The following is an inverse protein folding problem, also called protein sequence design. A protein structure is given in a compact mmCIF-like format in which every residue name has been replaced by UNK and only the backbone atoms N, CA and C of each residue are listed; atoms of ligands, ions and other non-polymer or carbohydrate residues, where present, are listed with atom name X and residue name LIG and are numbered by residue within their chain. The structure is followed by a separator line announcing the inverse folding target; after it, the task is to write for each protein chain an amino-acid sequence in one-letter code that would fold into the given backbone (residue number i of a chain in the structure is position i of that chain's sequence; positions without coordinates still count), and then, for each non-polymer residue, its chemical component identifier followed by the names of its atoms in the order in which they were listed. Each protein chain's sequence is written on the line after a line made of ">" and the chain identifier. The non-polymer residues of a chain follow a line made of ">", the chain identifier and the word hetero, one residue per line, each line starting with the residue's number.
data_IF_503700799255
#
_entry.id   IF_503700799255
#
_cell.length_a   1.000
_cell.length_b   1.000
_cell.length_c   1.000
_cell.angle_alpha   90.00
_cell.angle_beta   90.00
_cell.angle_gamma   90.00
#
_symmetry.space_group_name_H-M   'P 1'
#
loop_
_entity.id
_entity.type
_entity.pdbx_description
1 polymer ?
#
# COMPACT_ATOMS: atom_id res chain seq x y z
N UNK A 1 23.45 -1.16 32.99
CA UNK A 1 22.77 -2.54 31.61
C UNK A 1 22.59 -0.95 30.57
N UNK A 2 23.49 -1.60 29.10
CA UNK A 2 23.41 -0.64 28.40
C UNK A 2 22.01 -0.65 27.43
N UNK A 3 20.82 -0.01 27.55
CA UNK A 3 19.51 -0.53 26.95
C UNK A 3 19.44 0.14 25.55
N UNK A 4 19.94 1.13 25.48
CA UNK A 4 20.68 1.67 23.78
C UNK A 4 21.11 0.70 22.81
N UNK A 5 22.00 0.28 23.18
CA UNK A 5 22.77 -1.46 22.46
C UNK A 5 21.88 -2.14 22.42
N UNK A 6 20.73 -2.77 23.55
CA UNK A 6 19.69 -3.58 23.01
C UNK A 6 19.03 -3.11 22.07
N UNK A 7 18.29 -1.92 21.83
CA UNK A 7 17.53 -1.54 21.32
C UNK A 7 17.85 -1.86 20.14
N UNK A 8 19.32 -1.12 19.78
CA UNK A 8 20.14 -0.99 18.44
C UNK A 8 19.69 -2.74 18.13
N UNK A 9 20.38 -3.41 18.71
CA UNK A 9 20.39 -4.91 17.86
C UNK A 9 19.01 -5.52 17.64
N UNK A 10 17.72 -5.03 18.74
CA UNK A 10 16.53 -5.30 18.41
C UNK A 10 16.32 -4.74 16.89
N UNK A 11 16.26 -3.69 16.72
CA UNK A 11 16.04 -2.63 15.24
C UNK A 11 17.17 -3.83 13.90
N UNK A 12 18.30 -3.91 14.39
CA UNK A 12 19.17 -4.97 13.53
C UNK A 12 18.64 -6.13 13.42
N UNK A 13 18.15 -7.02 14.56
CA UNK A 13 17.35 -8.04 14.34
C UNK A 13 15.83 -7.58 13.19
N UNK A 14 15.48 -6.94 13.09
CA UNK A 14 14.03 -6.55 12.56
C UNK A 14 14.89 -6.24 11.02
N UNK A 15 15.94 -5.82 10.93
CA UNK A 15 16.28 -5.22 9.55
C UNK A 15 16.42 -6.71 9.04
N UNK A 16 17.34 -8.06 9.77
CA UNK A 16 18.03 -8.73 9.29
C UNK A 16 16.41 -10.14 9.33
N UNK A 17 15.24 -9.56 9.46
CA UNK A 17 13.89 -10.22 9.29
C UNK A 17 14.21 -11.73 10.34
N UNK A 18 14.94 -11.44 11.10
CA UNK A 18 15.00 -12.64 12.25
C UNK A 18 14.41 -12.16 13.33
N UNK A 19 12.86 -12.47 12.95
CA UNK A 19 11.69 -11.87 13.87
C UNK A 19 11.77 -12.96 15.64
N UNK A 20 12.30 -13.94 15.50
CA UNK A 20 12.25 -14.49 16.95
C UNK A 20 13.41 -14.08 17.62
N UNK A 21 14.31 -13.94 17.00
CA UNK A 21 15.77 -13.26 17.65
C UNK A 21 15.33 -11.14 18.38
N UNK A 22 14.35 -10.89 17.36
CA UNK A 22 13.93 -9.79 17.99
C UNK A 22 13.34 -9.70 18.66
N UNK A 23 12.36 -10.49 18.91
CA UNK A 23 11.36 -10.84 19.72
C UNK A 23 11.56 -11.14 21.23
N UNK A 24 12.61 -11.91 21.38
CA UNK A 24 13.39 -12.57 22.02
C UNK A 24 14.28 -11.53 23.10
N UNK A 25 14.98 -10.39 22.65
CA UNK A 25 15.07 -9.16 22.78
C UNK A 25 14.46 -8.11 23.24
N UNK A 26 13.13 -7.60 22.70
CA UNK A 26 12.47 -6.94 22.81
C UNK A 26 12.19 -7.01 24.18
N UNK A 27 11.38 -8.40 24.54
CA UNK A 27 10.77 -9.00 25.81
C UNK A 27 11.96 -8.04 26.44
N UNK A 28 13.30 -8.34 26.99
CA UNK A 28 13.70 -8.42 27.63
C UNK A 28 13.99 -7.26 27.65
N UNK A 29 13.90 -6.62 26.76
CA UNK A 29 14.42 -4.54 27.32
C UNK A 29 13.24 -4.08 27.52
N UNK A 30 11.79 -4.29 27.07
CA UNK A 30 10.74 -4.03 27.89
C UNK A 30 11.14 -4.22 29.61
N UNK A 31 11.32 -5.61 29.63
CA UNK A 31 11.14 -5.32 30.73
C UNK A 31 12.60 -4.89 31.70
N UNK A 32 13.54 -4.84 31.45
CA UNK A 32 14.86 -4.42 31.49
C UNK A 32 14.64 -2.68 31.81
N UNK A 33 13.55 -2.07 30.71
CA UNK A 33 13.36 -0.26 30.94
C UNK A 33 12.45 -0.08 32.06
N UNK A 34 11.97 -1.05 32.58
CA UNK A 34 10.49 -1.05 33.81
C UNK A 34 8.96 -0.31 32.66
N UNK A 35 8.96 -1.07 31.32
CA UNK A 35 7.95 -1.35 30.92
C UNK A 35 7.83 0.55 29.92
N UNK A 36 8.84 0.85 29.75
CA UNK A 36 8.85 2.36 28.85
C UNK A 36 8.27 2.16 27.63
N UNK A 37 7.15 2.96 27.21
CA UNK A 37 6.15 2.51 26.34
C UNK A 37 6.87 2.61 24.54
N UNK A 38 7.92 3.08 24.22
CA UNK A 38 9.02 2.66 23.45
C UNK A 38 9.31 1.15 22.86
N UNK A 39 9.83 0.80 24.21
CA UNK A 39 10.37 -0.53 24.08
C UNK A 39 9.21 -1.44 24.21
N UNK A 40 8.05 -1.17 24.60
CA UNK A 40 6.77 -1.87 24.50
C UNK A 40 6.05 -1.71 22.87
N UNK A 41 6.00 -0.68 22.38
CA UNK A 41 5.61 -0.47 21.16
C UNK A 41 6.69 -1.85 20.18
N UNK A 42 8.30 -1.35 20.13
CA UNK A 42 8.95 -2.55 19.57
C UNK A 42 8.49 -3.54 19.95
N UNK A 43 8.14 -4.20 21.09
CA UNK A 43 8.04 -5.68 21.26
C UNK A 43 6.47 -5.73 20.84
N UNK A 44 5.88 -5.08 20.50
CA UNK A 44 4.24 -5.52 20.11
C UNK A 44 4.81 -5.23 18.12
N UNK A 45 5.40 -4.68 17.56
CA UNK A 45 5.80 -4.61 16.66
C UNK A 45 6.66 -5.77 16.47
N UNK A 46 7.64 -6.05 16.86
CA UNK A 46 7.64 -7.92 16.53
C UNK A 46 6.87 -8.68 17.15
N UNK A 47 5.87 -8.52 17.78
CA UNK A 47 4.70 -9.60 17.87
C UNK A 47 4.02 -9.54 16.51
N UNK A 48 3.47 -8.51 16.05
CA UNK A 48 2.91 -8.18 15.00
C UNK A 48 3.58 -9.11 13.88
N UNK A 49 4.52 -8.86 13.71
CA UNK A 49 5.89 -9.23 12.45
C UNK A 49 5.83 -10.87 12.75
N UNK A 50 6.09 -11.34 13.65
CA UNK A 50 5.40 -13.01 13.85
C UNK A 50 3.97 -13.33 13.74
N UNK A 51 3.42 -12.72 13.13
CA UNK A 51 1.85 -13.07 13.28
C UNK A 51 0.84 -13.22 14.36
N UNK A 52 1.17 -12.33 15.46
CA UNK A 52 0.59 -12.59 17.04
C UNK A 52 0.05 -11.60 17.47
N UNK A 53 -1.14 -11.50 16.52
CA UNK A 53 -1.73 -9.85 16.19
C UNK A 53 -2.27 -9.86 17.37
N UNK A 54 -3.12 -10.48 17.88
CA UNK A 54 -3.54 -10.52 19.67
C UNK A 54 -3.17 -10.16 20.97
N UNK A 55 -1.81 -10.70 20.96
CA UNK A 55 -0.63 -10.73 21.80
C UNK A 55 0.09 -9.14 21.40
N UNK A 56 0.09 -8.58 20.61
CA UNK A 56 0.54 -7.13 19.96
C UNK A 56 -0.45 -6.47 20.71
N UNK A 57 -1.79 -6.80 19.79
CA UNK A 57 -3.00 -5.72 20.59
C UNK A 57 -2.91 -5.70 21.80
N UNK A 58 -3.19 -6.65 22.72
CA UNK A 58 -3.21 -6.83 24.28
C UNK A 58 -1.87 -5.96 24.94
N UNK A 59 -0.94 -6.30 24.51
CA UNK A 59 0.47 -5.60 24.95
C UNK A 59 0.18 -4.09 24.91
N UNK A 60 -0.29 -3.51 24.06
CA UNK A 60 -0.26 -2.15 23.92
C UNK A 60 -1.46 -1.50 24.74
N UNK A 61 -2.90 -2.09 24.50
CA UNK A 61 -4.51 -2.47 25.14
C UNK A 61 -4.39 -2.03 26.49
N UNK A 62 -3.90 -3.21 27.23
CA UNK A 62 -3.68 -3.61 28.73
C UNK A 62 -3.18 -2.18 29.66
N UNK A 63 -2.09 -1.88 28.82
CA UNK A 63 -1.44 -0.50 29.44
C UNK A 63 -1.39 0.83 28.64
N UNK A 64 -3.19 0.54 28.05
CA UNK A 64 -3.58 2.13 27.38
C UNK A 64 -2.32 2.99 26.49
N UNK A 65 -1.51 2.74 26.01
CA UNK A 65 -0.90 3.14 25.32
C UNK A 65 -1.00 3.43 23.76
N UNK A 66 -2.29 2.79 23.23
CA UNK A 66 -3.56 3.30 22.27
C UNK A 66 -3.99 4.45 22.72
N UNK A 67 -4.44 4.94 24.04
CA UNK A 67 -5.04 6.20 24.32
C UNK A 67 -4.08 7.44 24.02
N UNK A 68 -2.85 7.40 24.53
CA UNK A 68 -1.21 7.96 24.58
C UNK A 68 -0.91 8.66 23.27
N UNK A 69 -0.03 7.36 22.56
CA UNK A 69 0.32 7.29 21.54
C UNK A 69 -0.14 6.99 20.41
N UNK A 70 -0.63 7.91 19.19
CA UNK A 70 -0.94 7.52 18.17
C UNK A 70 -0.19 6.16 17.05
N UNK A 71 1.25 6.20 17.11
CA UNK A 71 1.76 4.82 16.40
C UNK A 71 1.17 3.92 17.07
N UNK A 72 0.90 3.95 18.64
CA UNK A 72 0.39 2.61 19.57
C UNK A 72 -1.12 1.89 19.30
N UNK A 73 -1.72 3.59 19.12
CA UNK A 73 -3.18 3.52 18.47
C UNK A 73 -3.16 2.58 16.65
N UNK A 74 -2.28 3.26 16.13
CA UNK A 74 -2.11 2.81 14.64
C UNK A 74 -2.03 1.28 14.66
N UNK A 75 -0.95 0.73 15.71
CA UNK A 75 -0.33 -0.63 15.58
C UNK A 75 -1.67 -1.49 15.97
N UNK A 76 -1.97 -1.32 17.26
CA UNK A 76 -3.39 -1.93 17.90
C UNK A 76 -4.69 -2.23 16.93
N UNK A 77 -4.57 -1.24 16.15
CA UNK A 77 -5.85 -1.46 14.97
C UNK A 77 -5.73 -2.24 14.38
N UNK A 78 -4.19 -2.26 13.31
CA UNK A 78 -3.23 -2.79 12.27
C UNK A 78 -3.06 -4.54 12.86
N UNK A 79 -3.14 -4.69 14.01
CA UNK A 79 -3.35 -5.93 14.64
C UNK A 79 -4.67 -6.74 14.72
N UNK A 80 -5.92 -5.32 14.68
CA UNK A 80 -6.84 -6.19 14.54
C UNK A 80 -7.74 -6.45 13.40
N UNK A 81 -7.00 -5.56 12.61
CA UNK A 81 -7.19 -5.50 10.93
C UNK A 81 -6.56 -6.98 10.63
N UNK A 82 -5.45 -7.18 10.72
CA UNK A 82 -4.69 -8.32 9.70
C UNK A 82 -5.64 -9.54 10.70
N UNK A 83 -5.95 -9.70 12.07
CA UNK A 83 -7.21 -10.62 12.67
C UNK A 83 -8.24 -10.57 11.72
N UNK A 84 -8.75 -9.88 11.16
CA UNK A 84 -9.83 -9.93 10.12
C UNK A 84 -10.99 -9.43 11.19
N UNK A 85 -10.70 -8.87 12.38
CA UNK A 85 -11.56 -8.30 13.45
C UNK A 85 -11.66 -6.73 12.83
N UNK A 86 -12.43 -6.50 11.76
CA UNK A 86 -12.75 -4.87 11.21
C UNK A 86 -13.24 -4.15 12.35
N UNK A 87 -14.53 -4.41 12.94
CA UNK A 87 -15.63 -3.61 13.54
C UNK A 87 -14.30 -2.84 14.83
N UNK A 88 -13.71 -3.67 15.47
CA UNK A 88 -12.67 -3.82 16.78
C UNK A 88 -11.50 -2.81 15.89
N UNK A 89 -11.16 -3.15 15.07
CA UNK A 89 -10.22 -1.39 14.40
C UNK A 89 -10.68 -0.40 14.11
N UNK A 90 -11.93 -0.28 13.84
CA UNK A 90 -12.58 0.92 13.25
C UNK A 90 -12.62 1.93 15.11
N UNK A 91 -13.28 0.80 16.20
CA UNK A 91 -13.55 1.33 17.30
C UNK A 91 -12.30 2.03 17.93
N UNK A 92 -11.15 1.19 17.87
CA UNK A 92 -9.67 1.77 17.89
C UNK A 92 -9.26 2.81 17.79
N UNK A 93 -9.44 3.18 15.99
CA UNK A 93 -9.29 3.98 15.35
C UNK A 93 -9.99 5.43 16.01
N UNK A 94 -11.20 5.27 15.74
CA UNK A 94 -12.03 6.53 16.59
C UNK A 94 -11.93 6.67 17.87
N UNK A 95 -11.38 6.47 18.47
CA UNK A 95 -11.65 6.73 19.84
C UNK A 95 -10.60 8.13 19.81
N UNK A 96 -11.92 8.85 20.89
CA UNK A 96 -11.41 10.42 20.51
C UNK A 96 -10.50 10.95 21.63
N UNK A 97 -9.32 11.77 20.96
CA UNK A 97 -8.30 12.13 21.54
C UNK A 97 -8.71 12.22 22.91
N UNK A 98 -8.25 12.25 24.23
CA UNK A 98 -8.62 12.77 25.15
C UNK A 98 -8.38 14.01 25.40
N UNK A 99 -9.48 14.91 25.77
CA UNK A 99 -9.52 16.35 25.69
C UNK A 99 -8.22 16.84 26.36
N UNK A 100 -7.78 16.21 27.29
CA UNK A 100 -6.36 16.71 27.88
C UNK A 100 -5.11 16.57 26.99
N UNK A 101 -5.01 16.04 26.13
CA UNK A 101 -3.92 15.78 25.04
C UNK A 101 -4.10 17.16 24.39
N UNK A 102 -5.15 17.14 23.45
CA UNK A 102 -5.81 18.73 22.87
C UNK A 102 -5.51 19.83 23.56
N UNK A 103 -5.36 19.99 24.62
CA UNK A 103 -5.27 21.16 25.34
C UNK A 103 -3.56 21.43 25.65
N UNK A 104 -2.76 19.92 25.69
CA UNK A 104 -1.00 20.12 26.34
C UNK A 104 -0.58 20.33 24.86
N UNK A 105 -1.15 19.90 23.71
CA UNK A 105 -0.54 20.05 22.42
C UNK A 105 -0.90 21.67 22.07
N UNK A 106 -1.72 22.43 22.37
CA UNK A 106 -2.22 23.89 22.56
C UNK A 106 -1.42 25.27 23.20
N UNK A 107 -1.06 24.27 24.09
CA UNK A 107 0.08 24.94 25.09
C UNK A 107 1.53 25.09 24.62
N UNK A 108 1.61 23.66 24.01
CA UNK A 108 2.98 23.27 22.81
C UNK A 108 3.42 24.58 22.30
N UNK A 109 2.24 24.75 21.18
CA UNK A 109 2.48 25.52 20.44
C UNK A 109 2.51 26.73 20.30
N UNK A 110 2.21 27.64 21.33
CA UNK A 110 2.25 28.81 21.97
C UNK A 110 3.42 29.72 21.94
N UNK A 111 4.81 28.49 22.46
CA UNK A 111 6.15 28.82 22.67
C UNK A 111 6.76 28.70 21.96
N UNK A 112 6.20 27.41 20.28
CA UNK A 112 7.62 27.14 19.35
C UNK A 112 6.97 26.81 18.50
N UNK A 113 7.62 28.08 17.69
CA UNK A 113 6.94 28.18 16.03
C UNK A 113 7.70 27.21 15.55
N UNK A 114 6.56 26.35 14.41
CA UNK A 114 6.84 25.43 13.62
C UNK A 114 8.31 24.76 13.72
N UNK A 115 8.55 23.92 14.23
CA UNK A 115 9.26 22.63 14.16
C UNK A 115 8.31 21.50 14.12
N UNK A 116 8.37 20.96 13.09
CA UNK A 116 7.55 19.09 12.95
C UNK A 116 8.43 18.50 14.00
N UNK A 117 7.35 18.38 15.42
CA UNK A 117 7.46 17.48 16.18
C UNK A 117 7.87 15.87 16.07
N UNK A 118 8.97 15.30 15.23
CA UNK A 118 9.53 14.07 15.28
C UNK A 118 9.23 13.74 16.70
N UNK A 119 8.04 12.96 17.09
CA UNK A 119 8.03 11.57 18.71
C UNK A 119 9.09 11.13 18.35
N UNK A 120 9.96 11.04 19.43
CA UNK A 120 11.53 10.17 19.82
C UNK A 120 11.61 9.43 19.64
N UNK A 121 10.39 8.77 18.56
CA UNK A 121 10.44 7.00 17.64
C UNK A 121 10.72 7.19 16.42
N UNK A 122 11.13 8.31 16.07
CA UNK A 122 11.71 8.99 14.40
C UNK A 122 10.68 8.25 13.09
N UNK A 123 9.42 8.68 13.53
CA UNK A 123 8.32 9.21 12.67
C UNK A 123 7.45 10.22 12.87
N UNK A 124 7.36 11.19 11.73
CA UNK A 124 6.63 11.98 11.36
C UNK A 124 5.00 12.19 12.19
N UNK A 125 4.61 12.69 12.97
CA UNK A 125 3.14 13.17 12.80
C UNK A 125 2.41 13.09 11.76
N UNK A 126 2.53 13.46 10.39
CA UNK A 126 2.21 13.50 9.45
C UNK A 126 1.61 11.89 8.85
N UNK A 127 3.44 11.84 8.62
CA UNK A 127 3.23 10.17 8.08
C UNK A 127 2.28 8.88 9.44
N UNK A 128 2.26 9.30 10.56
CA UNK A 128 0.97 8.43 11.23
C UNK A 128 -0.07 8.64 10.77
N UNK A 129 -0.87 9.79 10.74
CA UNK A 129 -1.92 10.20 10.52
C UNK A 129 -2.32 9.75 8.80
N UNK A 130 -1.54 9.76 8.12
CA UNK A 130 -1.77 9.17 6.59
C UNK A 130 -1.97 7.69 6.65
N UNK A 131 -0.81 7.42 7.48
CA UNK A 131 -0.97 5.53 7.45
C UNK A 131 -2.13 5.19 8.36
N UNK A 132 -2.92 5.85 9.22
CA UNK A 132 -4.14 5.53 10.01
C UNK A 132 -5.37 6.20 9.08
N UNK A 133 -5.32 7.30 8.58
CA UNK A 133 -6.20 7.16 7.53
C UNK A 133 -6.38 6.56 6.39
N UNK A 134 -5.00 5.77 5.84
CA UNK A 134 -5.17 4.55 4.90
C UNK A 134 -5.77 3.51 5.87
N UNK A 135 -5.61 3.08 6.58
CA UNK A 135 -6.02 1.49 7.17
C UNK A 135 -7.56 2.10 7.88
N UNK A 136 -7.75 3.36 8.12
CA UNK A 136 -9.64 3.43 7.98
C UNK A 136 -10.07 3.11 6.73
N UNK A 137 -9.05 4.02 5.74
CA UNK A 137 -9.67 3.26 4.13
C UNK A 137 -9.99 1.84 4.05
N UNK A 138 -9.29 0.99 4.62
CA UNK A 138 -9.01 -0.63 4.16
C UNK A 138 -9.93 -1.08 5.05
N UNK A 139 -10.16 -0.20 6.25
CA UNK A 139 -11.40 -1.17 6.76
C UNK A 139 -12.45 -1.43 6.61
N UNK A 140 -13.18 -0.21 6.38
CA UNK A 140 -14.53 0.50 5.17
C UNK A 140 -14.29 -0.09 4.17
N UNK A 141 -13.35 -0.88 3.20
CA UNK A 141 -13.68 -1.42 2.18
C UNK A 141 -13.87 -2.96 2.57
N UNK A 142 -13.38 -3.43 3.53
CA UNK A 142 -13.45 -4.19 4.20
C UNK A 142 -15.08 -4.53 4.33
N UNK A 143 -15.85 -3.65 5.42
CA UNK A 143 -17.18 -3.48 6.08
C UNK A 143 -18.02 -3.03 4.70
N UNK A 144 -17.17 -3.24 3.25
CA UNK A 144 -18.78 -2.62 2.23
C UNK A 144 -18.73 -1.49 2.09
N UNK A 145 -18.36 -0.25 3.51
CA UNK A 145 -19.03 1.17 3.07
C UNK A 145 -17.59 1.97 2.29
N UNK A 146 -17.87 1.81 0.82
CA UNK A 146 -16.83 2.38 -0.43
C UNK A 146 -17.07 3.73 -0.13
N UNK A 147 -17.89 4.59 0.26
CA UNK A 147 -17.85 6.29 0.02
C UNK A 147 -17.27 6.52 1.46
N UNK A 148 -17.25 6.25 2.72
CA UNK A 148 -15.86 6.03 3.43
C UNK A 148 -14.69 5.93 3.19
N UNK A 149 -14.70 4.47 2.36
CA UNK A 149 -13.36 4.55 2.11
C UNK A 149 -12.63 4.85 1.13
N UNK A 150 -13.34 5.96 0.14
CA UNK A 150 -12.99 6.58 -1.43
C UNK A 150 -12.53 7.75 -0.05
N UNK A 151 -13.55 8.45 0.68
CA UNK A 151 -13.00 9.48 1.72
C UNK A 151 -11.65 9.13 2.61
N UNK A 152 -11.70 8.47 3.21
CA UNK A 152 -10.47 7.69 4.22
C UNK A 152 -8.77 7.86 2.85
N UNK A 153 -9.01 7.45 1.53
CA UNK A 153 -8.01 7.03 1.17
C UNK A 153 -7.61 8.76 0.66
N UNK A 154 -8.51 9.87 0.26
CA UNK A 154 -8.44 10.36 -0.26
C UNK A 154 -7.68 11.32 0.97
N UNK A 155 -7.85 11.52 1.82
CA UNK A 155 -7.42 12.33 3.05
C UNK A 155 -6.04 11.71 3.46
N UNK A 156 -5.90 10.27 3.14
CA UNK A 156 -4.36 9.87 3.75
C UNK A 156 -3.38 10.10 2.58
N UNK A 157 -4.02 11.00 1.17
CA UNK A 157 -3.07 11.21 -0.03
C UNK A 157 -2.72 12.69 0.15
N UNK A 158 -3.92 13.38 0.37
CA UNK A 158 -3.47 14.76 1.24
C UNK A 158 -2.71 14.88 2.53
N UNK A 159 -2.46 13.78 3.37
CA UNK A 159 -1.75 13.92 4.34
C UNK A 159 0.09 13.89 3.81
N UNK A 160 -0.12 12.64 3.41
CA UNK A 160 1.10 12.30 2.89
C UNK A 160 1.16 11.88 1.47
N UNK A 161 1.39 12.68 0.59
CA UNK A 161 1.42 12.54 -0.66
C UNK A 161 2.22 11.62 -1.53
N UNK A 162 3.07 11.15 -0.96
CA UNK A 162 4.11 9.76 -0.92
C UNK A 162 2.91 8.25 -0.71
N UNK A 163 1.95 8.30 -0.42
CA UNK A 163 1.29 7.26 -0.10
C UNK A 163 0.69 6.94 -1.32
N UNK A 164 1.66 6.08 -1.66
CA UNK A 164 1.09 5.37 -3.23
C UNK A 164 0.05 4.22 -2.66
N UNK A 165 0.20 3.27 -1.85
CA UNK A 165 -0.84 2.68 -1.75
C UNK A 165 -2.22 3.35 -0.87
N UNK A 166 -2.56 4.36 -0.98
CA UNK A 166 -3.77 5.18 -0.94
C UNK A 166 -4.29 5.23 -2.42
N UNK A 167 -3.15 5.88 -3.03
CA UNK A 167 -3.57 6.32 -4.75
C UNK A 167 -3.74 5.16 -5.05
N UNK A 168 -3.16 4.11 -5.02
CA UNK A 168 -2.97 3.04 -6.11
C UNK A 168 -4.75 2.21 -5.63
N UNK A 169 -4.91 2.04 -4.21
CA UNK A 169 -6.54 1.54 -3.95
C UNK A 169 -7.80 2.24 -4.50
N UNK A 170 -7.71 3.80 -4.89
CA UNK A 170 -8.58 4.59 -5.06
C UNK A 170 -8.82 4.44 -7.02
N UNK A 171 -7.48 4.21 -7.19
CA UNK A 171 -7.66 3.91 -9.13
C UNK A 171 -7.76 2.48 -9.36
N UNK A 172 -7.35 1.41 -8.87
CA UNK A 172 -7.40 0.73 -8.81
C UNK A 172 -9.05 -0.34 -8.84
N UNK A 173 -9.87 0.50 -7.78
CA UNK A 173 -10.87 -0.09 -7.66
C UNK A 173 -11.98 1.04 -8.23
N UNK A 174 -11.34 1.41 -9.17
CA UNK A 174 -12.32 2.16 -10.10
C UNK A 174 -13.53 3.22 -9.05
N UNK A 175 -12.65 3.71 -7.63
CA UNK A 175 -13.53 4.54 -6.62
C UNK A 175 -13.63 5.40 -7.47
N UNK A 176 -13.07 6.40 -8.00
CA UNK A 176 -13.29 7.84 -8.85
C UNK A 176 -14.08 7.56 -10.06
N UNK A 177 -14.08 9.01 -10.88
CA UNK A 177 -14.34 8.77 -12.23
C UNK A 177 -13.22 9.65 -12.95
N UNK A 178 -12.82 9.71 -13.87
CA UNK A 178 -11.61 10.74 -14.57
C UNK A 178 -12.12 11.75 -14.39
N UNK A 179 -13.18 12.22 -14.08
CA UNK A 179 -13.27 14.05 -13.88
C UNK A 179 -12.33 14.23 -12.10
N UNK A 180 -13.37 13.09 -11.11
CA UNK A 180 -12.64 13.33 -9.87
C UNK A 180 -11.40 13.10 -9.72
N UNK A 181 -10.10 12.02 -10.25
CA UNK A 181 -8.96 11.77 -10.52
C UNK A 181 -8.09 12.89 -10.97
N UNK A 182 -9.00 13.60 -12.00
CA UNK A 182 -8.16 14.98 -12.06
C UNK A 182 -7.82 15.85 -11.17
N UNK A 183 -9.45 16.24 -10.70
CA UNK A 183 -9.36 17.04 -9.31
C UNK A 183 -8.47 16.99 -8.11
N UNK A 184 -8.53 15.55 -8.00
CA UNK A 184 -7.65 14.72 -6.86
C UNK A 184 -6.15 15.23 -6.98
N UNK A 185 -5.44 14.98 -8.29
CA UNK A 185 -4.24 15.40 -8.71
C UNK A 185 -3.92 16.85 -8.33
N UNK A 186 -5.42 17.96 -8.84
CA UNK A 186 -4.95 19.29 -8.58
C UNK A 186 -5.26 19.89 -7.10
N UNK A 187 -5.79 19.07 -6.51
CA UNK A 187 -5.91 19.23 -5.31
C UNK A 187 -4.94 18.82 -3.97
N UNK A 188 -4.19 17.89 -4.21
CA UNK A 188 -3.08 17.45 -3.79
C UNK A 188 -2.05 18.95 -3.29
N UNK A 189 -1.60 18.76 -1.82
CA UNK A 189 -0.62 19.74 -1.79
C UNK A 189 1.01 19.40 -1.91
N UNK A 190 1.40 18.97 -2.94
CA UNK A 190 2.73 18.85 -3.72
C UNK A 190 3.11 19.91 -3.52
N UNK A 191 3.34 20.76 -4.01
CA UNK A 191 4.09 22.37 -3.53
C UNK A 191 4.19 22.95 -2.04
N UNK A 192 3.65 22.33 -0.99
CA UNK A 192 4.24 22.46 0.43
C UNK A 192 5.03 21.39 0.86
N UNK A 193 4.94 20.26 0.48
CA UNK A 193 5.16 18.73 0.85
C UNK A 193 6.92 18.09 -0.05
N UNK A 194 6.75 18.73 -1.02
CA UNK A 194 8.41 18.45 -1.82
C UNK A 194 8.99 19.32 -2.79
N UNK A 195 10.00 19.19 -2.71
CA UNK A 195 11.25 19.90 -3.64
C UNK A 195 10.31 20.30 -5.19
N UNK A 196 10.49 21.61 -6.16
CA UNK A 196 10.24 21.01 -7.53
C UNK A 196 10.67 20.33 -8.10
N UNK A 197 11.91 19.33 -7.75
CA UNK A 197 11.90 18.17 -8.92
C UNK A 197 10.92 16.83 -8.49
N UNK A 198 10.55 16.70 -7.26
CA UNK A 198 9.83 15.68 -6.80
C UNK A 198 8.26 16.22 -6.97
N UNK A 199 8.05 17.21 -7.27
CA UNK A 199 6.80 17.48 -7.65
C UNK A 199 6.38 16.74 -9.14
N UNK A 200 7.70 17.62 -9.87
CA UNK A 200 7.67 17.12 -11.47
C UNK A 200 7.39 15.65 -11.57
N UNK A 201 8.24 14.87 -10.70
CA UNK A 201 8.03 13.35 -10.78
C UNK A 201 6.91 12.55 -10.59
N UNK A 202 6.55 13.32 -9.07
CA UNK A 202 5.35 12.56 -8.72
C UNK A 202 4.03 13.17 -9.53
N UNK A 203 3.81 14.10 -9.64
CA UNK A 203 2.61 14.77 -10.93
C UNK A 203 2.97 13.19 -12.08
N UNK A 204 4.06 13.26 -12.93
CA UNK A 204 4.04 12.70 -13.98
C UNK A 204 3.59 11.09 -13.83
N UNK A 205 4.60 10.32 -12.27
CA UNK A 205 3.88 9.45 -12.14
C UNK A 205 2.16 8.64 -12.49
N UNK A 206 1.72 9.76 -11.14
CA UNK A 206 0.49 9.78 -11.01
C UNK A 206 -0.49 9.83 -12.00
N UNK A 207 0.07 11.10 -13.35
CA UNK A 207 -0.73 11.06 -14.27
C UNK A 207 -0.62 9.90 -15.20
N UNK A 208 0.69 9.59 -15.31
CA UNK A 208 0.59 8.38 -16.23
C UNK A 208 -0.17 7.69 -16.16
N UNK A 209 -0.19 6.76 -15.02
CA UNK A 209 -1.66 6.21 -14.18
C UNK A 209 -2.59 5.77 -14.21
N UNK A 210 -3.15 7.35 -14.49
CA UNK A 210 -4.59 7.65 -14.48
C UNK A 210 -5.13 7.65 -16.39
N UNK A 211 -3.87 8.23 -17.51
CA UNK A 211 -4.52 8.23 -18.96
C UNK A 211 -4.15 6.69 -19.37
N UNK A 212 -5.23 5.67 -18.79
CA UNK A 212 -5.19 4.36 -19.40
C UNK A 212 -5.73 4.65 -20.89
N UNK A 213 -6.64 5.51 -20.71
CA UNK A 213 -7.68 5.29 -21.78
C UNK A 213 -7.64 6.80 -22.86
N UNK A 214 -6.23 7.21 -22.66
CA UNK A 214 -5.68 8.20 -23.82
C UNK A 214 -5.12 7.60 -24.95
N UNK A 215 -5.31 8.37 -25.99
CA UNK A 215 -4.35 7.67 -27.08
C UNK A 215 -2.94 7.24 -26.49
N UNK A 216 -2.30 6.36 -27.43
CA UNK A 216 -0.99 6.36 -27.28
C UNK A 216 -0.04 7.11 -28.07
N UNK A 217 0.43 8.22 -27.53
CA UNK A 217 1.26 9.22 -27.77
C UNK A 217 3.11 9.19 -26.77
N UNK A 218 3.87 8.94 -27.72
CA UNK A 218 5.22 9.36 -27.00
C UNK A 218 4.73 9.74 -25.52
N UNK A 219 4.90 8.84 -24.51
CA UNK A 219 5.04 9.79 -23.06
C UNK A 219 6.32 10.47 -22.98
N UNK A 220 6.10 11.63 -23.33
CA UNK A 220 6.82 12.81 -22.87
C UNK A 220 7.26 12.75 -21.49
N UNK A 221 8.45 12.15 -20.88
CA UNK A 221 9.38 11.83 -20.45
C UNK A 221 10.08 13.35 -19.11
N UNK A 222 9.74 13.47 -18.66
CA UNK A 222 10.47 15.32 -18.10
C UNK A 222 12.23 15.12 -18.06
N UNK A 223 12.79 15.54 -18.71
CA UNK A 223 14.68 15.09 -18.71
C UNK A 223 15.02 15.12 -17.17
N UNK A 224 14.73 15.66 -16.02
CA UNK A 224 14.90 14.96 -15.04
C UNK A 224 14.75 13.76 -14.46
N UNK A 225 13.76 13.01 -15.28
CA UNK A 225 13.48 11.78 -14.79
C UNK A 225 13.64 10.53 -15.70
N UNK A 226 14.85 10.87 -16.62
CA UNK A 226 14.65 10.09 -17.98
C UNK A 226 15.09 8.87 -17.76
N UNK A 227 16.14 8.58 -16.50
CA UNK A 227 16.35 6.91 -16.17
C UNK A 227 14.80 5.90 -16.10
N UNK A 228 13.52 6.84 -15.82
CA UNK A 228 12.28 6.02 -15.79
C UNK A 228 11.64 5.86 -17.14
N UNK A 229 12.22 6.03 -18.00
CA UNK A 229 11.58 5.76 -19.82
C UNK A 229 12.18 3.67 -20.22
N UNK A 230 13.26 3.05 -19.85
CA UNK A 230 12.91 1.76 -19.46
C UNK A 230 12.16 0.78 -17.66
N UNK A 231 11.58 2.33 -16.93
CA UNK A 231 10.46 1.65 -15.87
C UNK A 231 9.56 0.69 -16.12
N UNK A 232 9.71 -0.57 -15.77
CA UNK A 232 8.88 -1.58 -16.22
C UNK A 232 6.84 -1.18 -15.96
N UNK A 233 6.83 -0.63 -14.89
CA UNK A 233 5.76 0.00 -14.70
C UNK A 233 5.06 0.82 -15.58
N UNK A 234 6.21 1.79 -15.76
CA UNK A 234 6.05 3.18 -17.32
C UNK A 234 5.52 2.34 -18.79
N UNK A 235 6.02 1.62 -18.97
CA UNK A 235 6.17 0.77 -20.01
C UNK A 235 4.67 -0.09 -19.95
N UNK A 236 4.48 -0.61 -18.99
CA UNK A 236 3.00 -1.72 -19.21
C UNK A 236 2.07 -0.54 -19.23
N UNK A 237 2.32 0.93 -18.35
CA UNK A 237 0.95 2.05 -18.54
C UNK A 237 0.67 2.55 -20.22
N UNK A 238 2.16 2.25 -20.29
CA UNK A 238 1.99 2.53 -22.08
C UNK A 238 1.44 1.67 -23.36
N UNK A 239 1.28 0.29 -22.39
CA UNK A 239 0.81 -0.86 -22.92
C UNK A 239 -0.57 -0.80 -22.62
N UNK A 240 -1.21 -0.55 -21.55
CA UNK A 240 -2.40 -0.49 -21.23
C UNK A 240 -2.95 0.77 -22.32
N UNK A 241 -2.60 1.56 -22.83
CA UNK A 241 -3.19 2.80 -23.79
C UNK A 241 -3.07 2.35 -24.84
N UNK A 242 -1.74 1.08 -25.27
CA UNK A 242 -1.86 0.65 -26.49
C UNK A 242 -3.23 -0.86 -26.58
N UNK A 243 -3.73 -1.05 -25.19
CA UNK A 243 -4.60 -2.08 -25.36
C UNK A 243 -6.07 -1.68 -26.07
N UNK A 244 -6.11 -0.64 -25.11
CA UNK A 244 -7.63 0.16 -24.64
C UNK A 244 -7.71 0.94 -26.60
N UNK A 245 -6.46 1.41 -26.90
CA UNK A 245 -6.79 1.64 -28.83
C UNK A 245 -7.05 0.55 -29.53
N UNK A 246 -7.09 -0.53 -28.85
CA UNK A 246 -7.41 -2.29 -29.89
C UNK A 246 -5.41 -1.98 -30.56
N UNK A 247 -4.54 -1.73 -29.97
CA UNK A 247 -3.40 -1.95 -31.13
C UNK A 247 -3.12 -2.99 -30.50
N UNK A 248 -3.50 -4.34 -30.15
CA UNK A 248 -2.86 -5.45 -29.66
C UNK A 248 -1.62 -6.01 -29.88
N UNK A 249 -1.04 -5.67 -31.09
CA UNK A 249 0.31 -6.65 -31.98
C UNK A 249 1.80 -5.52 -31.00
N UNK A 250 1.08 -4.02 -30.52
CA UNK A 250 2.14 -2.97 -29.64
C UNK A 250 1.34 -3.58 -28.53
N UNK A 251 0.80 -3.74 -27.89
CA UNK A 251 0.58 -4.16 -26.54
C UNK A 251 1.44 -5.51 -26.29
N UNK A 252 1.26 -6.14 -27.09
CA UNK A 252 1.84 -7.55 -26.77
C UNK A 252 3.48 -7.55 -26.92
N UNK A 253 3.96 -6.70 -27.94
CA UNK A 253 5.44 -6.67 -28.30
C UNK A 253 5.66 -6.02 -26.59
N UNK A 254 5.15 -5.08 -26.04
CA UNK A 254 5.77 -4.22 -24.57
C UNK A 254 5.33 -5.03 -23.69
N UNK A 255 4.22 -5.99 -23.48
CA UNK A 255 4.00 -6.57 -22.53
C UNK A 255 4.92 -7.60 -22.16
N UNK A 256 5.56 -8.68 -23.88
CA UNK A 256 6.51 -9.38 -23.61
C UNK A 256 7.72 -8.64 -22.76
N UNK A 257 8.41 -8.12 -23.23
CA UNK A 257 9.40 -7.39 -23.30
C UNK A 257 9.43 -7.37 -21.56
N UNK A 258 8.11 -6.88 -20.70
CA UNK A 258 7.76 -6.82 -19.44
C UNK A 258 7.88 -7.86 -18.98
N UNK A 259 7.40 -8.98 -19.61
CA UNK A 259 7.35 -10.12 -18.85
C UNK A 259 9.06 -11.05 -19.13
N UNK A 260 9.55 -11.02 -19.76
CA UNK A 260 10.96 -11.55 -20.59
C UNK A 260 11.57 -10.52 -18.79
N UNK A 261 11.47 -9.08 -18.53
CA UNK A 261 12.53 -8.99 -17.51
C UNK A 261 11.97 -9.12 -16.06
N UNK A 262 10.33 -8.80 -16.22
CA UNK A 262 10.12 -9.86 -15.00
C UNK A 262 8.92 -10.83 -14.99
N UNK A 263 8.95 -11.77 -15.16
CA UNK A 263 7.95 -12.93 -15.51
C UNK A 263 6.63 -12.40 -14.39
N UNK A 264 6.77 -12.01 -13.42
CA UNK A 264 5.39 -11.83 -12.35
C UNK A 264 4.77 -10.64 -12.17
N UNK A 265 5.25 -9.61 -13.13
CA UNK A 265 5.11 -8.19 -12.51
C UNK A 265 3.54 -7.65 -12.56
N UNK A 266 2.84 -7.60 -11.63
CA UNK A 266 1.32 -8.00 -11.38
C UNK A 266 0.53 -6.91 -11.57
N UNK A 267 1.29 -5.41 -12.44
CA UNK A 267 0.40 -4.53 -13.36
C UNK A 267 0.42 -5.78 -14.53
N UNK A 268 1.27 -6.15 -15.39
CA UNK A 268 1.55 -6.54 -16.34
C UNK A 268 0.55 -8.08 -16.98
N UNK A 269 0.75 -8.71 -15.70
CA UNK A 269 -0.45 -9.88 -15.87
C UNK A 269 -1.83 -9.62 -16.65
N UNK A 270 -2.80 -8.85 -15.97
CA UNK A 270 -3.71 -8.30 -16.79
C UNK A 270 -3.82 -8.41 -17.76
N UNK A 271 -2.97 -7.24 -18.10
CA UNK A 271 -3.44 -6.88 -19.78
C UNK A 271 -2.46 -7.59 -20.71
N UNK A 272 -1.45 -8.31 -20.24
CA UNK A 272 -0.62 -9.34 -21.41
C UNK A 272 -1.83 -10.58 -21.47
N UNK A 273 -2.25 -10.95 -20.31
CA UNK A 273 -3.34 -12.22 -20.44
C UNK A 273 -4.64 -11.74 -21.33
N UNK A 274 -5.18 -10.51 -21.58
CA UNK A 274 -5.81 -9.91 -21.92
C UNK A 274 -5.72 -10.22 -23.93
N UNK A 275 -3.98 -9.33 -23.91
CA UNK A 275 -3.51 -9.13 -25.39
C UNK A 275 -3.78 -10.93 -25.36
N UNK A 276 -2.91 -12.03 -24.87
CA UNK A 276 -2.76 -13.20 -25.09
C UNK A 276 -4.27 -13.93 -25.83
N UNK A 277 -5.44 -13.32 -24.72
CA UNK A 277 -7.04 -13.97 -25.39
C UNK A 277 -7.21 -13.25 -26.77
N UNK A 278 -7.18 -12.06 -27.14
CA UNK A 278 -7.43 -10.76 -28.20
C UNK A 278 -6.80 -11.56 -29.65
N UNK A 279 -5.11 -11.60 -29.08
CA UNK A 279 -4.79 -12.72 -30.20
C UNK A 279 -4.40 -14.02 -30.33
N UNK A 280 -5.39 -14.79 -30.01
CA UNK A 280 -5.64 -15.90 -29.82
C UNK A 280 -4.19 -16.78 -29.73
N UNK A 281 -3.78 -16.33 -28.63
CA UNK A 281 -2.09 -16.72 -28.10
C UNK A 281 -2.44 -18.60 -26.98
N UNK A 282 -3.41 -19.21 -27.74
CA UNK A 282 -3.74 -19.95 -26.98
C UNK A 282 -2.70 -21.23 -25.85
N UNK A 283 -1.54 -21.40 -26.45
CA UNK A 283 -0.53 -21.95 -25.62
C UNK A 283 0.60 -21.54 -24.71
N UNK A 284 0.82 -19.96 -25.14
CA UNK A 284 1.45 -18.76 -24.44
C UNK A 284 0.22 -18.97 -23.09
N UNK A 285 -0.62 -18.71 -23.11
CA UNK A 285 -1.89 -18.34 -21.73
C UNK A 285 -2.10 -19.70 -21.21
N UNK A 286 -2.08 -20.48 -22.10
CA UNK A 286 -1.87 -22.28 -20.85
C UNK A 286 -0.66 -22.52 -20.37
N UNK A 287 1.01 -21.97 -20.52
CA UNK A 287 1.67 -22.07 -20.12
C UNK A 287 1.69 -21.38 -18.99
N UNK A 288 1.29 -19.93 -19.16
CA UNK A 288 1.57 -18.72 -18.38
C UNK A 288 0.70 -19.03 -16.81
N UNK A 289 -0.76 -19.64 -17.12
CA UNK A 289 -1.58 -19.97 -16.37
C UNK A 289 -1.07 -21.14 -15.53
N UNK A 290 -0.88 -21.96 -16.15
CA UNK A 290 -0.24 -23.30 -14.31
C UNK A 290 1.09 -23.18 -14.19
N UNK A 291 1.83 -22.09 -14.54
CA UNK A 291 3.05 -21.57 -14.23
C UNK A 291 2.70 -20.61 -12.71
N UNK A 292 0.90 -19.95 -13.12
CA UNK A 292 0.92 -18.77 -12.31
C UNK A 292 0.29 -19.29 -10.70
N UNK A 293 -0.66 -20.87 -11.38
CA UNK A 293 -1.37 -21.39 -10.00
C UNK A 293 -0.44 -22.09 -9.13
N UNK A 294 0.62 -22.61 -10.24
CA UNK A 294 1.59 -23.47 -8.97
C UNK A 294 2.62 -22.21 -8.31
N UNK A 295 2.71 -21.31 -8.43
CA UNK A 295 3.38 -20.00 -7.81
C UNK A 295 2.74 -19.15 -6.96
N UNK A 296 1.35 -18.63 -7.38
CA UNK A 296 0.39 -17.93 -6.80
C UNK A 296 -1.11 -18.48 -6.37
N UNK A 297 -1.11 -19.56 -6.06
CA UNK A 297 -2.84 -20.40 -5.99
C UNK A 297 -3.61 -19.16 -5.13
N UNK A 298 -3.04 -18.58 -4.01
CA UNK A 298 -3.49 -17.38 -3.67
C UNK A 298 -3.89 -16.34 -3.99
N UNK A 299 -3.82 -16.06 -5.35
CA UNK A 299 -3.87 -14.59 -6.15
C UNK A 299 -4.86 -15.07 -7.36
N UNK A 300 -6.08 -13.87 -7.02
CA UNK A 300 -6.64 -14.04 -8.07
C UNK A 300 -6.53 -13.95 -9.54
N UNK A 301 -5.30 -13.17 -9.92
CA UNK A 301 -4.95 -13.38 -10.91
C UNK A 301 -4.14 -14.54 -11.68
N UNK A 302 -3.94 -15.95 -11.24
CA UNK A 302 -3.94 -16.80 -11.47
C UNK A 302 -5.00 -17.72 -11.59
N UNK A 303 -6.25 -17.82 -11.09
CA UNK A 303 -7.47 -18.10 -11.99
C UNK A 303 -7.95 -17.30 -12.55
N UNK A 304 -7.93 -15.94 -12.45
CA UNK A 304 -8.44 -15.52 -13.79
C UNK A 304 -7.79 -15.76 -15.02
N UNK A 305 -6.58 -16.37 -15.09
CA UNK A 305 -5.40 -16.68 -16.65
C UNK A 305 -6.07 -18.02 -17.06
N UNK A 306 -6.61 -18.89 -15.69
CA UNK A 306 -6.78 -20.23 -16.39
C UNK A 306 -8.63 -20.05 -16.88
N UNK A 307 -9.11 -19.11 -16.40
CA UNK A 307 -10.48 -18.37 -16.89
C UNK A 307 -10.33 -18.14 -17.93
N UNK A 308 -9.74 -17.33 -18.42
CA UNK A 308 -9.44 -16.57 -19.83
C UNK A 308 -9.32 -17.93 -20.84
N UNK A 309 -8.18 -19.00 -20.21
CA UNK A 309 -7.36 -19.62 -21.68
C UNK A 309 -8.94 -20.79 -21.54
N UNK A 310 -9.97 -20.85 -20.78
CA UNK A 310 -11.23 -22.02 -20.82
C UNK A 310 -12.04 -21.38 -21.77
N UNK A 311 -11.94 -19.75 -21.69
CA UNK A 311 -12.89 -19.44 -22.54
C UNK A 311 -12.10 -19.03 -24.01
N UNK A 312 -11.08 -18.95 -24.22
CA UNK A 312 -10.13 -18.74 -25.57
C UNK A 312 -10.43 -19.91 -26.05
N UNK A 313 -10.27 -21.83 -25.73
CA UNK A 313 -10.49 -22.67 -26.28
C UNK A 313 -11.63 -23.09 -26.60
N UNK A 314 -12.80 -22.40 -26.21
CA UNK A 314 -14.23 -22.65 -26.63
C UNK A 314 -14.65 -24.16 -25.95
N UNK A 315 -15.60 -23.81 -26.11
CA UNK A 315 -16.56 -25.30 -25.49
C UNK A 315 -16.46 -25.74 -24.24
N UNK A 316 -15.96 -24.94 -23.23
CA UNK A 316 -15.29 -25.53 -22.08
C UNK A 316 -15.93 -23.86 -21.18
N UNK A 317 -17.30 -23.61 -21.59
CA UNK A 317 -17.74 -22.15 -20.87
C UNK A 317 -18.16 -22.66 -19.33
N UNK A 318 -18.50 -23.99 -18.89
CA UNK A 318 -18.47 -24.16 -17.57
C UNK A 318 -17.56 -24.23 -17.27
N UNK A 319 -16.42 -24.68 -17.23
CA UNK A 319 -15.27 -24.69 -16.99
C UNK A 319 -14.63 -23.40 -16.51
N UNK A 320 -14.76 -22.46 -17.80
CA UNK A 320 -14.15 -20.92 -17.54
C UNK A 320 -15.09 -20.49 -16.58
N UNK A 321 -16.55 -20.90 -16.40
CA UNK A 321 -16.75 -20.02 -15.31
C UNK A 321 -16.67 -20.28 -13.92
N UNK A 322 -16.50 -21.85 -13.35
CA UNK A 322 -15.73 -21.79 -12.15
C UNK A 322 -14.74 -21.24 -11.77
N UNK A 323 -13.65 -20.83 -12.59
CA UNK A 323 -12.27 -20.13 -12.50
C UNK A 323 -12.40 -18.59 -12.22
N UNK A 324 -13.44 -17.71 -13.22
CA UNK A 324 -14.05 -16.51 -13.42
C UNK A 324 -14.83 -15.89 -12.24
#
# INVERSE_FOLDING_TARGET
>A
MNLERLRKRVRQYIDQQQYQSALFWADKVASLSHEEPQDIYWLAQCLYLTAQYHRAAHALRSRKLDKLYEACRYLAARCHYAAKEHQQALDILDMEEPINKRLFEKYLKDESGLKDSTTDWEMSQSSIKSSICLLRGKIYDALDNRTLATYSYKEALKLDVYCFEAFDLLTSHHMLTAQEEKELLESLPLNRQCTEEEQELLHFLFENKLKKYNKPSETLIPESVDGLQENLDVVVSLAERHYYNCDFKMCYKLTSVVMEKDPFHANCLPVHIGTLVELNKANELFYLSHKLVDLYPNNPVSWFAVGCYYLMVGHKNEHARRYL
#
